data_IF_707941105033
#
_entry.id   IF_707941105033
#
_cell.length_a   1.000
_cell.length_b   1.000
_cell.length_c   1.000
_cell.angle_alpha   90.00
_cell.angle_beta   90.00
_cell.angle_gamma   90.00
#
_symmetry.space_group_name_H-M   'P 1'
#
loop_
_entity.id
_entity.type
_entity.pdbx_description
1 polymer ?
#
# COMPACT_ATOMS: atom_id res chain seq x y z
N UNK A 1 -10.93 14.59 -16.24
CA UNK A 1 -9.47 14.06 -16.70
C UNK A 1 -9.45 13.13 -16.42
N UNK A 2 -8.95 11.90 -16.89
CA UNK A 2 -8.02 10.40 -16.55
C UNK A 2 -6.32 11.23 -16.65
N UNK A 3 -5.61 10.78 -15.46
CA UNK A 3 -4.07 10.74 -15.29
C UNK A 3 -3.60 9.78 -16.32
N UNK A 4 -2.81 9.51 -17.09
CA UNK A 4 -2.37 8.42 -17.76
C UNK A 4 -0.84 8.62 -17.38
N UNK A 5 -0.16 7.49 -17.12
CA UNK A 5 1.27 7.49 -17.79
C UNK A 5 2.25 7.21 -18.48
N UNK A 6 3.25 7.57 -18.89
CA UNK A 6 3.75 7.13 -20.23
C UNK A 6 5.42 6.87 -19.89
N UNK A 7 5.87 6.02 -20.40
CA UNK A 7 7.10 5.71 -20.78
C UNK A 7 8.04 6.15 -21.96
N UNK A 8 8.89 6.82 -21.86
CA UNK A 8 10.21 6.90 -22.73
C UNK A 8 10.91 5.57 -23.41
N UNK A 9 10.56 5.41 -25.16
CA UNK A 9 11.20 4.02 -25.27
C UNK A 9 12.49 4.11 -25.41
N UNK A 10 13.52 3.56 -24.96
CA UNK A 10 15.06 4.06 -25.41
C UNK A 10 15.28 3.41 -26.61
N UNK A 11 16.51 3.41 -26.95
CA UNK A 11 16.92 2.64 -28.65
C UNK A 11 17.01 1.13 -28.50
N UNK A 12 16.95 0.31 -27.51
CA UNK A 12 16.80 -0.82 -27.21
C UNK A 12 15.70 -1.40 -27.07
N UNK A 13 14.78 -0.59 -27.17
CA UNK A 13 13.13 -0.97 -27.10
C UNK A 13 12.64 -0.96 -25.52
N UNK A 14 13.63 -1.09 -24.27
CA UNK A 14 13.01 -0.65 -23.25
C UNK A 14 12.25 0.38 -22.71
N UNK A 15 12.08 0.35 -22.19
CA UNK A 15 10.88 1.55 -20.83
C UNK A 15 11.97 2.23 -20.22
N UNK A 16 12.48 3.30 -20.39
CA UNK A 16 13.08 4.57 -19.67
C UNK A 16 12.28 5.54 -19.07
N UNK A 17 12.60 6.43 -18.53
CA UNK A 17 12.01 7.47 -17.65
C UNK A 17 10.72 7.21 -18.00
N UNK A 18 9.54 7.48 -16.72
CA UNK A 18 8.20 7.54 -16.85
C UNK A 18 8.04 9.08 -16.63
N UNK A 19 6.51 9.88 -16.75
CA UNK A 19 6.48 10.62 -16.62
C UNK A 19 4.42 10.28 -16.41
N UNK A 20 3.89 11.62 -16.04
CA UNK A 20 2.16 11.40 -16.50
C UNK A 20 1.63 12.92 -17.28
N UNK A 21 0.44 12.13 -17.43
CA UNK A 21 -0.12 13.24 -18.53
C UNK A 21 -1.77 13.54 -18.10
N UNK A 22 -2.15 14.73 -18.07
CA UNK A 22 -3.47 14.59 -18.17
C UNK A 22 -4.45 14.95 -19.56
N UNK A 23 -4.67 13.56 -19.73
CA UNK A 23 -5.70 13.96 -21.19
C UNK A 23 -6.79 13.47 -21.01
N UNK A 24 -7.53 13.60 -22.12
CA UNK A 24 -8.87 12.96 -22.41
C UNK A 24 -9.36 11.64 -22.52
N UNK A 25 -10.14 10.93 -22.17
CA UNK A 25 -10.46 10.13 -22.19
C UNK A 25 -10.32 9.42 -24.05
N UNK A 26 -11.32 10.39 -24.53
CA UNK A 26 -11.49 10.03 -26.53
C UNK A 26 -10.02 10.59 -27.30
N UNK A 27 -9.28 11.25 -26.56
CA UNK A 27 -7.88 11.69 -26.96
C UNK A 27 -6.97 10.38 -27.56
N UNK A 28 -6.41 10.58 -28.37
CA UNK A 28 -5.37 9.53 -28.87
C UNK A 28 -4.01 9.53 -27.88
N UNK A 29 -3.26 8.30 -27.93
CA UNK A 29 -2.08 7.95 -26.96
C UNK A 29 -1.06 9.35 -27.50
N UNK A 30 -0.52 9.95 -26.88
CA UNK A 30 1.00 10.41 -27.03
C UNK A 30 1.86 9.54 -27.70
N UNK A 31 2.13 9.55 -29.00
CA UNK A 31 3.67 9.10 -29.29
C UNK A 31 4.99 9.68 -29.04
N UNK A 32 4.99 10.88 -28.97
CA UNK A 32 5.95 11.90 -28.43
C UNK A 32 5.87 12.60 -27.09
N UNK A 33 7.09 12.71 -26.18
CA UNK A 33 7.21 13.27 -25.29
C UNK A 33 6.63 15.00 -25.42
N UNK A 34 5.99 15.39 -24.91
CA UNK A 34 5.66 17.04 -24.74
C UNK A 34 7.17 17.96 -24.94
N UNK A 35 7.64 17.87 -24.03
CA UNK A 35 9.02 18.28 -23.90
C UNK A 35 10.48 18.03 -24.28
N UNK A 36 10.53 16.86 -24.27
CA UNK A 36 12.02 16.28 -24.86
C UNK A 36 12.10 15.58 -26.73
N UNK A 37 10.28 15.74 -27.01
CA UNK A 37 10.17 14.93 -27.98
C UNK A 37 10.65 13.78 -28.55
N UNK A 38 10.40 12.97 -27.84
CA UNK A 38 11.39 11.68 -27.53
C UNK A 38 10.25 10.35 -27.54
N UNK A 39 10.38 9.44 -28.30
CA UNK A 39 9.71 8.20 -28.95
C UNK A 39 8.99 7.77 -27.19
N UNK A 40 7.28 8.12 -26.84
CA UNK A 40 7.08 7.08 -25.94
C UNK A 40 5.97 6.38 -26.21
N UNK A 41 5.52 5.60 -25.10
CA UNK A 41 4.04 4.90 -24.82
C UNK A 41 3.41 4.92 -23.92
N UNK A 42 2.06 4.82 -23.54
CA UNK A 42 1.40 4.59 -22.54
C UNK A 42 1.23 3.35 -22.11
N UNK A 43 1.86 3.57 -20.61
CA UNK A 43 1.70 2.36 -19.51
C UNK A 43 0.36 2.26 -18.96
N UNK A 44 0.18 0.91 -18.82
CA UNK A 44 -1.39 0.34 -17.64
C UNK A 44 -0.74 0.01 -16.55
N UNK A 45 -0.20 1.11 -15.96
CA UNK A 45 0.27 0.78 -14.53
C UNK A 45 -0.53 0.10 -13.53
N UNK A 46 -0.03 -0.61 -12.88
CA UNK A 46 -0.78 -1.60 -11.96
C UNK A 46 -1.14 -0.92 -10.98
N UNK A 47 -2.63 -0.92 -10.70
CA UNK A 47 -3.35 -0.22 -9.52
C UNK A 47 -2.52 -0.48 -7.94
N UNK A 48 -2.17 0.30 -7.35
CA UNK A 48 -1.76 0.44 -5.91
C UNK A 48 -3.30 -0.19 -5.46
N UNK A 49 -3.61 -1.50 -5.34
CA UNK A 49 -5.22 -1.55 -4.98
C UNK A 49 -4.16 -2.03 -3.17
N UNK A 50 -5.49 -2.47 -2.62
CA UNK A 50 -5.10 -3.08 -1.49
C UNK A 50 -4.44 -4.42 -1.77
N UNK A 51 -3.38 -4.43 -1.03
CA UNK A 51 -2.34 -6.06 -0.79
C UNK A 51 -3.34 -6.71 -0.61
N UNK A 52 -2.74 -8.05 -1.66
CA UNK A 52 -4.10 -9.27 -1.29
C UNK A 52 -4.24 -9.64 -0.13
N UNK A 53 -5.05 -10.76 0.49
CA UNK A 53 -5.40 -10.93 1.68
C UNK A 53 -4.15 -11.99 1.73
N UNK A 54 -3.17 -11.95 2.31
CA UNK A 54 -2.28 -12.83 2.61
C UNK A 54 -0.52 -12.49 2.47
N UNK A 55 -0.48 -10.98 1.84
CA UNK A 55 0.59 -10.41 1.72
C UNK A 55 1.04 -10.15 3.56
N UNK A 56 1.35 -10.68 4.01
CA UNK A 56 2.27 -10.31 5.98
C UNK A 56 2.33 -8.79 5.90
N UNK A 57 1.69 -7.93 6.75
CA UNK A 57 2.10 -6.68 7.53
C UNK A 57 3.51 -6.71 7.64
N UNK A 58 4.39 -6.19 6.78
CA UNK A 58 5.53 -6.26 6.54
C UNK A 58 6.10 -6.07 7.64
N UNK A 59 6.78 -6.36 9.25
CA UNK A 59 7.04 -6.25 10.68
C UNK A 59 6.72 -7.31 11.30
N UNK A 60 8.03 -7.93 11.88
CA UNK A 60 8.27 -8.74 13.17
C UNK A 60 6.81 -8.59 14.11
N UNK A 61 5.46 -9.21 13.98
CA UNK A 61 4.24 -9.08 15.14
C UNK A 61 4.64 -10.06 15.71
N UNK A 62 5.81 -10.79 16.15
CA UNK A 62 5.93 -11.86 16.94
C UNK A 62 6.17 -10.54 18.45
N UNK A 63 5.42 -11.36 19.80
CA UNK A 63 4.96 -10.86 21.28
C UNK A 63 6.38 -10.06 21.25
N UNK A 64 7.63 -10.24 21.25
CA UNK A 64 8.67 -10.22 21.77
C UNK A 64 9.20 -8.53 20.74
N UNK A 65 9.07 -8.83 19.97
CA UNK A 65 8.83 -7.07 18.77
C UNK A 65 7.77 -6.27 19.23
N UNK A 66 6.77 -7.00 19.90
CA UNK A 66 5.22 -5.92 19.97
C UNK A 66 5.91 -5.49 21.79
N UNK A 67 6.79 -5.98 22.63
CA UNK A 67 6.71 -6.30 23.82
C UNK A 67 8.13 -4.51 23.90
N UNK A 68 8.84 -4.82 22.88
CA UNK A 68 9.60 -4.30 23.08
C UNK A 68 9.61 -2.72 22.44
N UNK A 69 8.66 -2.71 21.24
CA UNK A 69 8.18 -1.64 21.08
C UNK A 69 7.07 -0.97 22.02
N UNK A 70 6.56 -1.30 23.42
CA UNK A 70 5.71 -1.00 24.15
C UNK A 70 4.54 -0.89 23.45
N UNK A 71 4.15 -1.86 22.65
CA UNK A 71 2.61 -2.09 22.49
C UNK A 71 2.52 -3.25 23.70
N UNK A 72 0.95 -3.36 23.97
CA UNK A 72 -0.05 -4.09 25.10
C UNK A 72 -1.01 -4.84 23.88
N UNK A 73 -0.78 -6.36 24.24
CA UNK A 73 -1.52 -7.37 23.67
C UNK A 73 -2.35 -8.06 24.03
N UNK A 74 -3.81 -8.11 23.92
CA UNK A 74 -5.13 -9.02 24.52
C UNK A 74 -5.32 -9.96 23.49
N UNK A 75 -5.46 -10.97 23.73
CA UNK A 75 -6.17 -11.96 22.96
C UNK A 75 -8.44 -11.89 23.49
N UNK A 76 -8.84 -12.64 22.54
CA UNK A 76 -10.42 -12.34 23.21
C UNK A 76 -10.48 -13.82 23.40
N UNK A 77 -10.83 -14.41 24.53
CA UNK A 77 -11.21 -15.42 24.99
C UNK A 77 -12.86 -15.97 24.02
N UNK A 78 -12.96 -17.14 24.60
CA UNK A 78 -14.39 -17.63 23.65
C UNK A 78 -15.79 -17.06 24.78
N UNK A 79 -15.19 -16.86 26.00
CA UNK A 79 -16.24 -15.64 26.46
C UNK A 79 -16.84 -14.75 26.28
N UNK A 80 -15.68 -13.90 25.05
CA UNK A 80 -15.81 -12.50 25.33
C UNK A 80 -14.72 -11.29 25.98
N UNK A 81 -14.44 -12.11 26.67
CA UNK A 81 -13.60 -11.51 27.61
C UNK A 81 -12.06 -11.15 26.76
N UNK A 82 -11.58 -9.92 26.91
CA UNK A 82 -9.86 -9.70 26.55
C UNK A 82 -8.54 -10.14 27.47
N UNK A 83 -7.96 -10.94 28.11
CA UNK A 83 -6.93 -11.59 28.45
C UNK A 83 -5.38 -10.82 27.86
N UNK A 84 -4.62 -10.36 28.53
CA UNK A 84 -3.30 -9.57 28.71
C UNK A 84 -2.43 -10.89 28.27
N UNK A 85 -2.16 -10.37 26.64
CA UNK A 85 -1.20 -11.63 26.35
C UNK A 85 0.48 -10.89 26.68
N UNK A 86 1.00 -9.65 26.75
CA UNK A 86 1.88 -9.08 27.25
C UNK A 86 1.55 -7.77 26.67
N UNK A 87 3.09 -6.87 27.63
CA UNK A 87 2.50 -5.11 27.98
C UNK A 87 2.17 -4.84 29.65
N UNK A 88 2.00 -3.70 29.71
CA UNK A 88 1.55 -3.43 31.02
C UNK A 88 0.39 -2.91 31.44
N UNK A 89 -0.37 -3.10 30.96
CA UNK A 89 -1.98 -2.82 31.21
C UNK A 89 -2.85 -3.54 31.68
N UNK A 90 -4.01 -3.75 32.26
CA UNK A 90 -4.63 -4.57 32.91
C UNK A 90 -4.98 -5.47 32.24
N UNK A 91 -4.64 -6.99 33.44
CA UNK A 91 -4.84 -8.39 33.25
C UNK A 91 -6.00 -8.66 32.28
N UNK A 92 -7.53 -7.88 32.59
CA UNK A 92 -8.51 -8.60 31.88
C UNK A 92 -9.30 -6.94 31.99
N UNK A 93 -9.87 -7.00 30.06
CA UNK A 93 -10.52 -5.94 29.76
C UNK A 93 -11.95 -6.72 29.68
N UNK A 94 -12.88 -6.00 30.47
CA UNK A 94 -14.31 -6.80 29.70
C UNK A 94 -15.30 -5.43 29.12
N UNK A 95 -16.17 -5.90 28.50
CA UNK A 95 -17.17 -5.21 27.56
C UNK A 95 -17.47 -4.04 28.14
N UNK A 96 -17.54 -4.04 29.43
CA UNK A 96 -18.17 -3.08 30.40
C UNK A 96 -17.32 -1.96 30.69
N UNK A 97 -16.24 -1.83 30.45
CA UNK A 97 -15.32 -1.20 30.69
C UNK A 97 -15.17 -0.03 29.71
N UNK A 98 -15.99 0.14 28.57
CA UNK A 98 -15.93 1.15 27.57
C UNK A 98 -17.07 2.35 28.40
N UNK A 99 -16.45 3.66 28.19
CA UNK A 99 -17.18 4.49 28.88
C UNK A 99 -17.82 5.06 27.29
#
# INVERSE_FOLDING_TARGET
>A
MPLYEYAVILPDGSHGQTFEVLQRLGEQPLARHPETGEPVERIISTINGPMPPGDRIKGDISNKNLEKQGFTKYQKTSTGKYEKVLGDGPDLIRKEDHV
#
